data_IF_624615867691
#
_entry.id   IF_624615867691
#
_cell.length_a   1.000
_cell.length_b   1.000
_cell.length_c   1.000
_cell.angle_alpha   90.00
_cell.angle_beta   90.00
_cell.angle_gamma   90.00
#
_symmetry.space_group_name_H-M   'P 1'
#
loop_
_entity.id
_entity.type
_entity.pdbx_description
1 polymer ?
#
# COMPACT_ATOMS: atom_id res chain seq x y z
N UNK A 1 -48.35 -16.99 23.12
CA UNK A 1 -47.04 -17.01 23.86
C UNK A 1 -46.18 -18.09 23.44
N UNK A 2 -45.25 -18.45 22.72
CA UNK A 2 -43.67 -17.23 22.44
C UNK A 2 -43.28 -17.08 21.38
N UNK A 3 -42.76 -15.76 21.31
CA UNK A 3 -41.62 -15.35 20.37
C UNK A 3 -40.57 -16.01 20.57
N UNK A 4 -39.78 -16.31 19.48
CA UNK A 4 -38.35 -16.89 19.56
C UNK A 4 -37.47 -15.91 18.32
N UNK A 5 -36.64 -15.37 19.24
CA UNK A 5 -36.11 -13.70 18.73
C UNK A 5 -34.93 -13.84 18.84
N UNK A 6 -34.13 -13.79 17.65
CA UNK A 6 -33.02 -13.54 16.41
C UNK A 6 -31.89 -13.91 17.32
N UNK A 7 -30.48 -14.44 17.16
CA UNK A 7 -29.12 -14.37 17.42
C UNK A 7 -28.85 -15.09 16.42
N UNK A 8 -28.55 -14.02 15.05
CA UNK A 8 -27.48 -14.23 14.10
C UNK A 8 -25.89 -13.93 15.46
N UNK A 9 -25.35 -15.15 15.76
CA UNK A 9 -24.03 -14.80 16.45
C UNK A 9 -23.14 -14.04 14.84
N UNK A 10 -22.46 -13.11 15.22
CA UNK A 10 -21.28 -12.30 14.52
C UNK A 10 -20.17 -12.94 15.40
N UNK A 11 -19.77 -13.87 14.31
CA UNK A 11 -18.80 -14.95 14.11
C UNK A 11 -17.36 -13.52 13.95
N UNK A 12 -16.83 -12.96 15.22
CA UNK A 12 -15.67 -12.29 15.13
C UNK A 12 -14.69 -12.93 14.73
N UNK A 13 -14.23 -12.97 13.48
CA UNK A 13 -13.18 -12.96 12.42
C UNK A 13 -12.15 -11.94 13.05
N UNK A 14 -11.32 -12.61 13.78
CA UNK A 14 -10.21 -11.82 13.80
C UNK A 14 -9.65 -11.48 12.86
N UNK A 15 -9.65 -10.35 12.06
CA UNK A 15 -8.98 -9.59 10.59
C UNK A 15 -7.74 -10.78 10.52
N UNK A 16 -7.33 -11.48 9.67
CA UNK A 16 -5.78 -12.29 9.40
C UNK A 16 -5.04 -10.80 8.71
N UNK A 17 -3.84 -11.09 8.52
CA UNK A 17 -2.32 -10.33 7.79
C UNK A 17 -2.97 -10.12 6.74
N UNK A 18 -3.13 -11.29 5.74
CA UNK A 18 -3.72 -11.30 4.37
C UNK A 18 -4.87 -10.71 3.97
N UNK A 19 -6.01 -10.61 4.96
CA UNK A 19 -6.91 -9.82 4.95
C UNK A 19 -7.21 -7.98 5.01
N UNK A 20 -5.81 -8.09 5.65
CA UNK A 20 -5.66 -6.36 6.07
C UNK A 20 -4.69 -6.17 4.44
N UNK A 21 -4.02 -6.56 3.88
CA UNK A 21 -3.37 -6.03 2.83
C UNK A 21 -4.56 -6.71 1.60
N UNK A 22 -5.35 -7.21 1.56
CA UNK A 22 -6.34 -7.77 0.49
C UNK A 22 -7.15 -6.46 0.59
N UNK A 23 -7.72 -5.81 2.20
CA UNK A 23 -8.27 -4.74 1.81
C UNK A 23 -7.39 -3.42 1.20
N UNK A 24 -6.46 -3.06 1.42
CA UNK A 24 -5.66 -2.50 1.07
C UNK A 24 -6.04 -2.18 -0.45
N UNK A 25 -5.36 -3.55 -0.75
CA UNK A 25 -5.66 -3.51 -2.58
C UNK A 25 -6.29 -2.87 -3.33
N UNK A 26 -8.16 -3.21 -1.97
CA UNK A 26 -9.08 -3.02 -2.72
C UNK A 26 -9.49 -1.62 -2.50
N UNK A 27 -9.09 -1.10 -1.88
CA UNK A 27 -9.41 0.32 -1.51
C UNK A 27 -8.79 1.07 -2.38
N UNK A 28 -9.78 2.65 -2.77
CA UNK A 28 -9.36 3.45 -3.62
C UNK A 28 -8.12 4.44 -2.56
N UNK A 29 -7.77 4.23 -1.65
CA UNK A 29 -6.63 4.74 -1.18
C UNK A 29 -5.26 4.08 -1.71
N UNK A 30 -5.69 2.42 -1.99
CA UNK A 30 -4.28 2.01 -2.41
C UNK A 30 -4.41 1.83 -3.56
N UNK A 31 -5.18 1.89 -4.47
CA UNK A 31 -5.65 2.11 -5.77
C UNK A 31 -4.48 0.98 -6.55
N UNK A 32 -4.30 1.93 -7.79
CA UNK A 32 -3.28 1.02 -8.90
C UNK A 32 -2.25 0.96 -8.58
N UNK A 33 -1.57 2.41 -7.74
CA UNK A 33 -0.12 2.18 -7.45
C UNK A 33 0.20 1.03 -7.03
N UNK A 34 -0.23 0.86 -5.68
CA UNK A 34 -0.11 0.11 -4.55
C UNK A 34 -0.54 -1.51 -5.16
N UNK A 35 -1.44 -1.48 -6.08
CA UNK A 35 -1.79 -2.82 -6.07
C UNK A 35 -0.94 -3.88 -7.26
N UNK A 36 -0.11 -2.84 -8.66
CA UNK A 36 0.43 -3.62 -9.32
C UNK A 36 1.48 -3.10 -9.11
N UNK A 37 2.42 -2.85 -8.19
CA UNK A 37 3.84 -2.64 -8.41
C UNK A 37 4.14 -3.06 -6.97
N UNK A 38 3.64 -3.85 -5.96
CA UNK A 38 3.99 -4.56 -4.82
C UNK A 38 3.58 -5.56 -4.45
N UNK A 39 4.37 -6.55 -4.14
CA UNK A 39 4.31 -8.01 -3.72
C UNK A 39 2.93 -8.58 -2.90
N UNK A 40 2.47 -9.05 -3.20
CA UNK A 40 0.62 -9.38 -2.96
C UNK A 40 0.95 -10.30 -1.26
N UNK A 41 1.83 -10.20 -0.65
CA UNK A 41 2.07 -10.79 0.31
C UNK A 41 3.52 -9.91 0.89
N UNK A 42 3.73 -9.79 2.03
CA UNK A 42 5.31 -9.22 3.01
C UNK A 42 5.97 -10.09 2.58
N UNK A 43 7.74 -9.40 1.94
CA UNK A 43 8.52 -9.51 1.44
C UNK A 43 8.84 -8.21 0.68
N UNK A 44 9.94 -8.88 0.09
CA UNK A 44 10.88 -7.85 -1.04
C UNK A 44 10.75 -8.36 -2.52
N UNK A 45 10.55 -7.28 -3.70
CA UNK A 45 10.82 -8.24 -4.58
C UNK A 45 11.43 -6.73 -5.39
N UNK A 46 11.93 -7.38 -6.76
CA UNK A 46 12.49 -5.98 -7.93
C UNK A 46 11.10 -5.90 -8.64
N UNK A 47 10.55 -4.67 -8.95
CA UNK A 47 9.24 -3.99 -9.10
C UNK A 47 10.17 -3.22 -10.61
N UNK A 48 8.71 -3.07 -11.34
CA UNK A 48 8.86 -2.07 -12.33
C UNK A 48 7.41 -0.87 -11.70
N UNK A 49 7.88 0.02 -11.40
CA UNK A 49 7.10 1.34 -11.43
C UNK A 49 6.61 1.98 -12.33
N UNK A 50 5.40 1.95 -12.51
CA UNK A 50 4.33 2.54 -13.85
C UNK A 50 4.53 4.24 -13.10
N UNK A 51 4.95 5.40 -13.81
CA UNK A 51 5.18 6.68 -13.33
C UNK A 51 4.09 6.72 -14.33
N UNK A 52 3.51 8.52 -14.30
CA UNK A 52 2.76 9.31 -15.18
C UNK A 52 3.15 10.33 -16.16
N UNK A 53 2.82 10.96 -16.97
CA UNK A 53 3.52 11.48 -17.96
C UNK A 53 2.71 11.86 -19.09
N UNK A 54 3.17 11.79 -20.39
CA UNK A 54 3.14 11.74 -21.94
C UNK A 54 2.22 9.62 -21.72
N UNK A 55 1.07 10.02 -22.78
CA UNK A 55 1.34 8.12 -22.85
C UNK A 55 2.68 7.45 -24.03
N UNK A 56 2.97 6.63 -23.11
CA UNK A 56 2.46 5.55 -22.42
C UNK A 56 2.80 5.76 -20.97
N UNK A 57 3.53 6.82 -20.09
CA UNK A 57 4.12 7.03 -19.02
C UNK A 57 5.53 6.43 -18.86
N UNK A 58 6.16 6.70 -18.15
CA UNK A 58 7.54 6.54 -17.13
C UNK A 58 7.23 4.95 -16.68
N UNK A 59 8.81 4.42 -17.04
CA UNK A 59 8.93 2.79 -16.12
C UNK A 59 10.34 2.68 -15.59
N UNK A 60 10.30 3.22 -14.32
CA UNK A 60 11.19 2.99 -13.71
C UNK A 60 11.28 2.05 -12.23
N UNK A 61 12.84 0.99 -13.29
CA UNK A 61 13.02 0.16 -12.63
C UNK A 61 13.04 0.62 -10.63
N UNK A 62 12.97 -0.74 -9.66
CA UNK A 62 12.91 -0.72 -8.45
C UNK A 62 13.38 -1.90 -7.57
N UNK A 63 13.32 -1.42 -6.07
CA UNK A 63 12.45 -2.50 -5.25
C UNK A 63 11.30 -2.31 -4.50
N UNK A 64 10.87 -2.98 -4.40
CA UNK A 64 9.32 -2.68 -3.63
C UNK A 64 9.63 -3.82 -2.29
N UNK A 65 9.35 -3.43 -1.56
CA UNK A 65 8.56 -4.05 -0.03
C UNK A 65 7.68 -3.81 0.27
N UNK A 66 6.60 -5.06 0.97
CA UNK A 66 5.27 -4.91 1.55
C UNK A 66 5.89 -5.67 2.92
N UNK A 67 5.38 -4.86 3.69
CA UNK A 67 5.57 -5.04 5.54
C UNK A 67 4.44 -4.74 6.38
N UNK A 68 3.97 -5.74 7.03
CA UNK A 68 2.68 -5.92 8.26
C UNK A 68 2.94 -5.94 9.11
N UNK A 69 2.48 -5.13 10.13
CA UNK A 69 2.71 -5.13 11.87
C UNK A 69 1.17 -5.19 12.21
N UNK A 70 0.98 -6.44 13.50
CA UNK A 70 -0.11 -6.44 13.72
C UNK A 70 0.06 -5.28 15.00
N UNK A 71 -1.28 -4.55 15.61
CA UNK A 71 -1.64 -3.58 16.10
C UNK A 71 -2.73 -4.09 17.30
N UNK A 72 -3.15 -3.02 18.26
CA UNK A 72 -4.00 -3.61 19.65
C UNK A 72 -5.24 -3.56 18.50
N UNK A 73 -5.10 -2.70 17.57
CA UNK A 73 -6.97 -2.16 16.53
C UNK A 73 -6.53 -2.49 15.43
N UNK A 74 -6.01 -3.89 14.93
CA UNK A 74 -5.94 -4.28 13.82
C UNK A 74 -4.38 -4.50 13.07
N UNK A 75 -3.96 -3.87 11.54
CA UNK A 75 -3.02 -4.07 11.20
C UNK A 75 -2.58 -2.30 10.96
N UNK A 76 -1.13 -2.46 10.28
CA UNK A 76 -0.40 -1.53 9.64
C UNK A 76 0.38 -2.37 8.48
N UNK A 77 -0.23 -1.76 7.16
CA UNK A 77 0.71 -2.37 6.26
C UNK A 77 1.19 -1.34 5.47
N UNK A 78 2.70 -1.47 5.32
CA UNK A 78 3.70 -0.45 4.81
C UNK A 78 4.50 -1.09 3.67
N UNK A 79 4.23 -0.17 2.28
CA UNK A 79 4.97 -0.51 0.92
C UNK A 79 5.90 0.57 0.95
N UNK A 80 7.08 0.05 0.73
CA UNK A 80 8.18 1.15 0.58
C UNK A 80 8.68 0.55 -1.43
N UNK A 81 8.76 1.49 -2.24
CA UNK A 81 9.31 1.90 -2.86
C UNK A 81 10.55 2.24 -2.72
N UNK A 82 12.16 1.95 -3.59
CA UNK A 82 12.90 2.71 -3.57
C UNK A 82 13.47 2.20 -5.32
N UNK A 83 14.15 3.45 -5.75
CA UNK A 83 14.89 4.10 -6.92
C UNK A 83 15.83 4.66 -6.83
N UNK A 84 16.41 4.28 -8.18
CA UNK A 84 18.05 5.24 -8.40
C UNK A 84 17.45 6.42 -9.20
N UNK A 85 17.75 7.85 -8.32
CA UNK A 85 17.65 9.47 -8.57
C UNK A 85 17.57 9.37 -10.04
N UNK A 86 18.96 8.70 -10.75
CA UNK A 86 19.42 8.95 -12.24
C UNK A 86 18.29 8.27 -13.28
N UNK A 87 17.24 7.52 -12.25
CA UNK A 87 16.39 7.24 -13.69
C UNK A 87 15.20 7.98 -13.09
N UNK A 88 14.94 8.93 -11.83
CA UNK A 88 13.77 9.51 -11.90
C UNK A 88 13.47 10.28 -10.82
N UNK A 89 14.02 11.76 -10.74
CA UNK A 89 13.94 12.66 -9.41
C UNK A 89 13.17 14.01 -10.07
N UNK A 90 12.57 14.74 -9.03
CA UNK A 90 12.07 15.84 -9.24
C UNK A 90 13.47 17.26 -9.13
N UNK A 91 13.19 18.15 -9.29
CA UNK A 91 14.36 19.21 -9.53
C UNK A 91 14.71 19.42 -8.31
N UNK A 92 13.97 19.26 -7.08
CA UNK A 92 14.24 19.63 -5.14
C UNK A 92 14.86 18.37 -4.63
N UNK A 93 14.71 17.32 -6.01
CA UNK A 93 15.70 16.23 -5.10
C UNK A 93 17.24 15.80 -5.75
N UNK A 94 17.95 15.37 -5.02
CA UNK A 94 19.09 14.91 -5.35
C UNK A 94 18.86 13.99 -6.95
N UNK A 95 20.01 14.09 -7.55
CA UNK A 95 20.07 13.45 -9.23
C UNK A 95 20.44 11.91 -9.41
N UNK A 96 21.33 11.84 -8.09
CA UNK A 96 21.82 10.39 -7.86
C UNK A 96 22.00 9.88 -6.59
N UNK A 97 22.12 8.53 -6.43
CA UNK A 97 21.64 8.06 -5.13
C UNK A 97 20.62 7.14 -5.13
N UNK A 98 19.95 6.79 -3.99
CA UNK A 98 18.78 5.88 -3.73
C UNK A 98 17.72 6.80 -3.03
N UNK A 99 16.55 7.01 -4.20
CA UNK A 99 15.16 8.06 -3.47
C UNK A 99 14.24 6.85 -2.81
N UNK A 100 13.57 7.28 -2.02
CA UNK A 100 12.42 5.81 -1.89
C UNK A 100 11.04 6.56 -1.54
N UNK A 101 9.87 6.21 -1.54
CA UNK A 101 8.63 6.44 -1.33
C UNK A 101 7.75 5.06 -0.52
N UNK A 102 7.24 5.69 0.58
CA UNK A 102 6.97 4.91 1.67
C UNK A 102 5.23 5.49 1.81
N UNK A 103 4.03 4.30 1.63
CA UNK A 103 2.54 4.50 1.99
C UNK A 103 2.87 3.36 3.03
N UNK A 104 1.88 3.87 3.69
CA UNK A 104 1.35 3.32 5.39
C UNK A 104 -0.04 3.30 5.81
N UNK A 105 -0.77 1.99 5.78
CA UNK A 105 -2.38 1.94 5.60
C UNK A 105 -2.36 1.46 7.00
N UNK A 106 -3.25 1.99 7.78
CA UNK A 106 -3.69 1.55 8.92
C UNK A 106 -5.36 0.82 8.58
N UNK A 107 -5.60 -0.33 9.05
CA UNK A 107 -6.50 -0.86 8.68
C UNK A 107 -7.12 -1.41 9.96
N UNK A 108 -8.50 -1.64 10.72
CA UNK A 108 -9.04 -1.59 11.46
C UNK A 108 -9.47 -3.30 11.42
N UNK A 109 -10.02 -3.66 12.85
CA UNK A 109 -10.53 -4.83 12.86
C UNK A 109 -11.77 -5.38 12.24
N UNK A 110 -12.36 -4.85 11.62
CA UNK A 110 -13.57 -4.56 10.80
C UNK A 110 -13.05 -5.06 8.94
N UNK A 111 -11.76 -4.76 8.93
CA UNK A 111 -11.20 -4.63 7.41
C UNK A 111 -11.47 -3.27 6.81
N UNK A 112 -11.39 -2.31 7.43
CA UNK A 112 -11.64 -1.20 6.56
C UNK A 112 -10.07 0.10 6.77
N UNK A 113 -9.85 0.35 5.68
CA UNK A 113 -8.93 1.51 5.98
C UNK A 113 -9.27 2.35 6.35
N UNK A 114 -8.94 3.00 7.88
CA UNK A 114 -8.95 4.04 8.40
C UNK A 114 -8.65 5.09 8.54
N UNK A 115 -6.84 4.79 7.75
CA UNK A 115 -5.75 5.92 7.89
C UNK A 115 -4.87 5.58 6.72
N UNK A 116 -4.40 6.64 5.83
CA UNK A 116 -3.35 6.53 4.55
C UNK A 116 -2.40 7.75 4.93
N UNK A 117 -1.27 7.08 5.49
CA UNK A 117 -0.21 7.83 4.92
C UNK A 117 1.01 8.09 3.92
N UNK A 118 1.26 8.99 4.11
CA UNK A 118 2.88 8.66 2.64
C UNK A 118 4.28 9.84 3.35
N UNK A 119 5.63 9.29 3.55
CA UNK A 119 6.52 9.76 3.34
C UNK A 119 7.77 9.15 2.92
N UNK A 120 8.53 10.33 1.90
CA UNK A 120 9.62 9.99 1.41
C UNK A 120 9.83 11.31 0.47
N UNK A 121 10.43 10.66 -0.82
CA UNK A 121 10.65 11.59 -2.19
C UNK A 121 9.14 11.48 -3.04
N UNK A 122 9.16 12.28 -3.88
CA UNK A 122 7.99 12.26 -4.46
C UNK A 122 7.80 10.89 -5.41
N UNK A 123 6.72 9.94 -6.04
CA UNK A 123 6.81 8.95 -6.49
C UNK A 123 6.40 9.15 -7.84
N UNK A 124 6.54 7.97 -8.68
CA UNK A 124 7.00 8.01 -10.19
C UNK A 124 5.32 8.15 -10.28
N UNK A 125 4.30 7.35 -9.54
CA UNK A 125 3.02 6.89 -10.03
C UNK A 125 1.92 8.65 -9.69
N UNK A 126 3.02 9.62 -8.78
CA UNK A 126 1.80 11.20 -8.49
C UNK A 126 2.34 11.83 -9.65
N UNK A 127 3.20 11.57 -10.66
CA UNK A 127 3.32 12.57 -11.37
C UNK A 127 2.22 12.47 -12.80
N UNK A 128 1.66 13.70 -12.94
CA UNK A 128 0.37 14.18 -13.98
C UNK A 128 0.98 14.21 -15.18
#
# INVERSE_FOLDING_TARGET
MATQSLQAAATGQTLGAGDALRAVFASESGGFAISSTFPSAAGVSVCQIHGGGPPPGIVVPGTCRTELSATGSGFIVTFTETWDARQFHLATEPATGELHHTWSFTVDRAGEVVLTEQSGNFPPQLVL
#
